data_IF_545700612274
#
_entry.id   IF_545700612274
#
_cell.length_a   1.000
_cell.length_b   1.000
_cell.length_c   1.000
_cell.angle_alpha   90.00
_cell.angle_beta   90.00
_cell.angle_gamma   90.00
#
_symmetry.space_group_name_H-M   'P 1'
#
loop_
_entity.id
_entity.type
_entity.pdbx_description
1 polymer ?
#
# COMPACT_ATOMS: atom_id res chain seq x y z
N UNK A 1 7.62 4.34 3.51
CA UNK A 1 6.95 3.71 4.89
C UNK A 1 6.89 1.74 3.79
N UNK A 2 7.16 0.84 4.38
CA UNK A 2 7.17 -0.73 4.19
C UNK A 2 5.96 -1.68 4.59
N UNK A 3 4.69 -2.14 3.85
CA UNK A 3 3.97 -2.91 4.50
C UNK A 3 4.29 -4.04 3.61
N UNK A 4 4.54 -5.05 4.57
CA UNK A 4 3.79 -6.58 3.74
C UNK A 4 3.01 -7.48 4.60
N UNK A 5 1.79 -7.13 3.78
CA UNK A 5 0.99 -7.67 3.76
C UNK A 5 0.59 -9.16 3.18
N UNK A 6 1.97 -9.97 3.11
CA UNK A 6 1.62 -11.61 2.06
C UNK A 6 1.20 -12.15 3.24
N UNK A 7 1.04 -12.36 4.70
CA UNK A 7 0.53 -13.12 5.08
C UNK A 7 -1.12 -12.89 5.40
N UNK A 8 -1.68 -11.80 5.05
CA UNK A 8 -3.08 -11.55 4.80
C UNK A 8 -3.75 -12.33 4.34
N UNK A 9 -4.28 -12.97 4.54
CA UNK A 9 -5.16 -14.44 3.95
C UNK A 9 -6.71 -13.81 2.70
N UNK A 10 -7.35 -12.78 3.47
CA UNK A 10 -8.49 -11.46 3.51
C UNK A 10 -8.28 -10.17 3.48
N UNK A 11 -8.03 -9.72 2.84
CA UNK A 11 -8.41 -7.67 3.32
C UNK A 11 -9.85 -8.15 3.27
N UNK A 12 -10.80 -7.51 3.78
CA UNK A 12 -12.02 -7.25 3.99
C UNK A 12 -12.46 -5.74 3.72
N UNK A 13 -13.54 -5.60 3.80
CA UNK A 13 -14.23 -3.99 3.34
C UNK A 13 -13.33 -3.12 4.89
N UNK A 14 -13.50 -3.85 5.71
CA UNK A 14 -13.29 -3.19 6.99
C UNK A 14 -11.66 -2.95 7.07
N UNK A 15 -10.86 -3.66 6.79
CA UNK A 15 -9.33 -3.28 6.26
C UNK A 15 -9.20 -2.36 5.19
N UNK A 16 -10.29 -2.03 4.08
CA UNK A 16 -10.33 -1.22 3.22
C UNK A 16 -10.50 0.26 3.58
N UNK A 17 -11.50 0.18 4.65
CA UNK A 17 -12.40 1.60 5.22
C UNK A 17 -10.81 1.98 5.72
N UNK A 18 -10.43 0.84 6.90
CA UNK A 18 -9.47 2.15 8.06
C UNK A 18 -8.33 1.91 7.05
N UNK A 19 -7.63 1.46 5.77
CA UNK A 19 -6.78 1.90 5.17
C UNK A 19 -7.27 3.46 4.40
N UNK A 20 -8.22 3.36 3.94
CA UNK A 20 -8.72 4.38 2.93
C UNK A 20 -9.11 6.12 4.01
N UNK A 21 -9.41 5.40 5.61
CA UNK A 21 -9.98 6.81 6.30
C UNK A 21 -9.67 7.13 7.46
N UNK A 22 -9.10 5.91 7.54
CA UNK A 22 -7.57 6.52 9.05
C UNK A 22 -6.38 6.94 8.87
N UNK A 23 -5.57 5.36 8.29
CA UNK A 23 -4.10 5.06 7.56
C UNK A 23 -3.71 6.18 6.95
N UNK A 24 -4.39 6.55 5.31
CA UNK A 24 -3.88 7.02 4.53
C UNK A 24 -3.80 8.33 4.83
N UNK A 25 -5.07 9.05 5.16
CA UNK A 25 -5.09 10.41 5.58
C UNK A 25 -3.36 11.22 6.91
N UNK A 26 -3.58 10.01 7.88
CA UNK A 26 -2.85 10.34 8.99
C UNK A 26 -0.96 9.89 8.33
N UNK A 27 -1.28 9.22 7.37
CA UNK A 27 0.23 8.90 6.96
C UNK A 27 0.83 10.11 5.63
N UNK A 28 -0.01 11.21 4.79
CA UNK A 28 -0.14 12.52 4.47
C UNK A 28 0.36 13.44 5.34
N UNK A 29 -0.51 13.30 6.51
CA UNK A 29 -0.14 14.15 7.36
C UNK A 29 1.32 14.49 8.05
N UNK A 30 1.44 12.94 8.53
CA UNK A 30 2.96 12.98 9.11
C UNK A 30 4.15 12.72 8.09
N UNK A 31 4.36 13.65 6.67
CA UNK A 31 4.74 13.69 6.12
C UNK A 31 5.25 12.45 5.36
N UNK A 32 4.74 11.19 5.08
CA UNK A 32 5.30 10.64 4.15
C UNK A 32 4.89 10.52 2.68
N UNK A 33 5.85 9.91 1.77
CA UNK A 33 5.84 10.68 0.80
C UNK A 33 6.04 9.03 -0.28
N UNK A 34 6.36 8.16 0.38
CA UNK A 34 6.06 6.53 -0.54
C UNK A 34 5.62 5.47 0.42
N UNK A 35 5.32 4.78 0.02
CA UNK A 35 4.33 3.65 0.57
C UNK A 35 4.61 2.14 -0.46
N UNK A 36 5.44 1.47 -0.05
CA UNK A 36 5.78 0.08 -0.57
C UNK A 36 4.59 -1.22 -0.11
N UNK A 37 4.73 -2.13 -0.92
CA UNK A 37 3.77 -2.65 -0.08
C UNK A 37 3.67 -4.25 -0.73
N UNK A 38 4.14 -5.39 -0.18
CA UNK A 38 4.48 -6.56 -0.48
C UNK A 38 3.17 -7.30 -0.85
N UNK A 39 2.97 -7.87 -2.16
CA UNK A 39 1.85 -9.25 -2.57
C UNK A 39 1.28 -10.01 -1.84
N UNK A 40 0.33 -10.40 -1.37
CA UNK A 40 -0.14 -11.59 -0.93
C UNK A 40 -0.64 -12.42 -2.06
N UNK A 41 0.05 -13.98 -1.68
CA UNK A 41 0.22 -14.53 -2.44
C UNK A 41 -0.91 -15.69 -2.90
N UNK A 42 -2.33 -15.00 -2.17
CA UNK A 42 -3.69 -15.37 -2.30
C UNK A 42 -4.73 -14.40 -2.85
N UNK A 43 -4.49 -14.70 -4.34
CA UNK A 43 -5.41 -13.98 -5.35
C UNK A 43 -6.69 -13.90 -5.18
N UNK A 44 -7.19 -12.90 -3.93
CA UNK A 44 -8.79 -12.65 -4.39
C UNK A 44 -8.69 -11.27 -3.77
N UNK A 45 -7.87 -10.01 -4.21
CA UNK A 45 -7.50 -9.07 -4.27
C UNK A 45 -6.67 -7.77 -5.50
N UNK A 46 -7.41 -8.43 -6.86
CA UNK A 46 -7.53 -7.77 -7.81
C UNK A 46 -8.19 -6.29 -7.91
N UNK A 47 -9.43 -5.94 -7.61
CA UNK A 47 -9.87 -4.86 -6.88
C UNK A 47 -9.32 -3.95 -5.86
N UNK A 48 -8.89 -4.39 -4.97
CA UNK A 48 -8.04 -3.96 -3.53
C UNK A 48 -6.98 -3.19 -4.18
N UNK A 49 -6.70 -3.78 -5.15
CA UNK A 49 -5.02 -3.07 -5.77
C UNK A 49 -5.59 -1.91 -6.90
N UNK A 50 -6.65 -2.03 -7.33
CA UNK A 50 -7.39 -0.83 -7.73
C UNK A 50 -7.29 0.38 -7.32
N UNK A 51 -8.50 -0.04 -6.52
CA UNK A 51 -8.65 0.70 -5.36
C UNK A 51 -7.77 2.15 -4.50
N UNK A 52 -6.20 1.25 -4.20
CA UNK A 52 -5.15 1.61 -3.66
C UNK A 52 -4.60 2.32 -4.65
N UNK A 53 -4.59 2.15 -6.22
CA UNK A 53 -4.08 2.88 -7.28
C UNK A 53 -4.60 4.18 -7.61
N UNK A 54 -5.81 4.28 -7.74
CA UNK A 54 -6.83 5.01 -7.92
C UNK A 54 -6.41 6.66 -7.14
N UNK A 55 -6.81 6.15 -5.55
CA UNK A 55 -6.39 7.68 -4.84
C UNK A 55 -4.55 7.94 -4.68
N UNK A 56 -4.02 7.24 -4.88
CA UNK A 56 -2.48 7.54 -5.30
C UNK A 56 -2.42 8.75 -6.24
N UNK A 57 -3.30 8.71 -7.27
CA UNK A 57 -3.23 9.90 -8.16
C UNK A 57 -3.51 10.90 -7.82
N UNK A 58 -4.55 10.91 -6.21
CA UNK A 58 -5.17 12.00 -6.20
C UNK A 58 -3.74 12.77 -4.84
N UNK A 59 -3.53 11.98 -4.42
CA UNK A 59 -2.02 12.23 -3.45
C UNK A 59 -1.08 12.57 -3.52
N UNK A 60 -0.13 13.28 -2.63
CA UNK A 60 1.59 13.69 -2.69
C UNK A 60 2.14 12.48 -2.41
N UNK A 61 1.30 11.27 -1.95
CA UNK A 61 2.19 9.85 -1.89
C UNK A 61 2.29 8.87 -2.84
N UNK A 62 3.18 8.80 -3.27
CA UNK A 62 3.37 7.03 -3.95
C UNK A 62 3.10 5.92 -3.22
N UNK A 63 2.41 5.03 -4.01
CA UNK A 63 2.02 4.23 -3.37
C UNK A 63 2.59 2.65 -4.54
N UNK A 64 3.66 1.70 -3.96
CA UNK A 64 3.41 0.91 -5.26
C UNK A 64 3.76 -0.76 -4.43
N UNK A 65 2.86 -1.52 -5.15
CA UNK A 65 3.06 -2.89 -4.81
C UNK A 65 3.98 -3.73 -5.81
N UNK A 66 4.75 -4.76 -5.13
CA UNK A 66 6.02 -5.54 -5.11
C UNK A 66 5.72 -6.41 -5.02
N UNK A 67 6.26 -8.00 -5.79
CA UNK A 67 5.94 -9.31 -5.42
C UNK A 67 6.77 -9.24 -3.97
N UNK A 68 8.03 -9.15 -3.85
CA UNK A 68 8.75 -9.40 -2.95
C UNK A 68 9.37 -8.01 -2.12
N UNK A 69 9.75 -8.68 -0.73
CA UNK A 69 10.00 -7.51 -0.01
C UNK A 69 11.68 -6.72 -0.77
N UNK A 70 12.36 -7.66 -0.90
CA UNK A 70 13.50 -6.97 -1.49
C UNK A 70 13.41 -5.73 -2.63
N UNK A 71 12.18 -6.18 -3.20
CA UNK A 71 12.47 -5.11 -4.15
C UNK A 71 11.34 -4.07 -4.17
N UNK A 72 10.37 -3.95 -2.78
CA UNK A 72 10.02 -3.45 -2.44
C UNK A 72 11.09 -2.51 -1.32
N UNK A 73 11.91 -2.54 -0.83
CA UNK A 73 12.67 -2.06 0.00
C UNK A 73 14.00 -1.13 -1.11
N UNK A 74 14.32 -2.01 -2.15
CA UNK A 74 15.36 -1.10 -3.00
C UNK A 74 14.47 -0.15 -3.50
N UNK A 75 13.04 -0.03 -3.81
CA UNK A 75 12.63 0.97 -4.38
C UNK A 75 12.04 2.37 -3.14
N UNK A 76 11.96 1.65 -2.25
CA UNK A 76 11.91 2.62 -1.07
C UNK A 76 13.38 3.48 -0.76
N UNK A 77 14.02 2.86 -0.67
CA UNK A 77 16.01 3.59 -0.58
C UNK A 77 15.92 4.39 -2.13
N UNK A 78 15.45 4.34 -2.94
CA UNK A 78 15.44 5.22 -4.29
C UNK A 78 14.47 6.53 -4.13
N UNK A 79 13.47 6.83 -3.45
CA UNK A 79 12.52 7.05 -3.73
C UNK A 79 12.46 7.76 -2.44
N UNK A 80 13.11 7.88 -1.09
CA UNK A 80 12.82 8.72 -0.56
C UNK A 80 14.64 8.81 0.24
#
# INVERSE_FOLDING_TARGET
VLADIKSMTLIGQEDQNYVKFNFLPRAIERGFRAIALVRPNNYFNALAVEFISYRVQQTSVQIRIFDSLAEAQAWLQKTV
#
